data_IF_394192332004
#
_entry.id   IF_394192332004
#
_cell.length_a   1.000
_cell.length_b   1.000
_cell.length_c   1.000
_cell.angle_alpha   90.00
_cell.angle_beta   90.00
_cell.angle_gamma   90.00
#
_symmetry.space_group_name_H-M   'P 1'
#
loop_
_entity.id
_entity.type
_entity.pdbx_description
1 polymer ?
#
# COMPACT_ATOMS: atom_id res chain seq x y z
N UNK A 1 -9.77 -6.26 -11.33
CA UNK A 1 -10.46 -5.69 -9.79
C UNK A 1 -11.76 -6.05 -9.38
N UNK A 2 -11.32 -5.88 -8.02
CA UNK A 2 -12.20 -6.76 -7.16
C UNK A 2 -12.13 -5.10 -6.09
N UNK A 3 -13.55 -5.41 -5.23
CA UNK A 3 -14.00 -4.04 -4.56
C UNK A 3 -14.13 -4.70 -3.01
N UNK A 4 -14.02 -3.96 -1.80
CA UNK A 4 -14.15 -4.32 -0.80
C UNK A 4 -14.95 -3.07 0.03
N UNK A 5 -16.14 -3.07 0.26
CA UNK A 5 -16.89 -2.41 1.35
C UNK A 5 -16.54 -2.59 2.71
N UNK A 6 -15.74 -0.97 3.46
CA UNK A 6 -15.47 -1.38 4.96
C UNK A 6 -16.22 -0.10 5.53
N UNK A 7 -16.07 0.01 7.18
CA UNK A 7 -16.30 1.66 7.53
C UNK A 7 -16.24 2.33 7.42
N UNK A 8 -14.77 2.40 7.24
CA UNK A 8 -13.69 3.54 7.09
C UNK A 8 -13.53 3.95 5.41
N UNK A 9 -14.51 3.03 4.37
CA UNK A 9 -15.03 3.38 2.56
C UNK A 9 -14.39 1.86 1.63
N UNK A 10 -14.61 2.45 0.66
CA UNK A 10 -14.08 1.34 -0.37
C UNK A 10 -12.82 1.04 -0.70
N UNK A 11 -12.71 0.05 -0.80
CA UNK A 11 -10.91 -0.48 -1.16
C UNK A 11 -10.92 -1.36 -2.41
N UNK A 12 -10.05 -0.91 -3.08
CA UNK A 12 -10.14 -1.60 -4.25
C UNK A 12 -8.84 -2.83 -4.32
N UNK A 13 -8.85 -3.45 -5.27
CA UNK A 13 -7.62 -4.52 -5.27
C UNK A 13 -7.71 -5.20 -6.75
N UNK A 14 -6.23 -5.26 -7.56
CA UNK A 14 -6.00 -5.28 -8.69
C UNK A 14 -6.35 -4.48 -9.71
N UNK A 15 -6.31 -3.51 -9.47
CA UNK A 15 -6.47 -2.19 -10.46
C UNK A 15 -5.20 -1.96 -11.11
N UNK A 16 -4.12 -1.66 -10.16
CA UNK A 16 -3.03 -1.30 -11.11
C UNK A 16 -2.35 -2.55 -11.45
N UNK A 17 -1.80 -2.47 -13.04
CA UNK A 17 -0.81 -3.21 -13.39
C UNK A 17 0.91 -3.11 -12.75
N UNK A 18 1.06 -4.79 -11.83
CA UNK A 18 2.72 -4.29 -10.90
C UNK A 18 3.35 -4.84 -12.48
N UNK A 19 4.73 -3.85 -12.58
CA UNK A 19 5.93 -3.93 -13.60
C UNK A 19 6.48 -5.55 -12.95
N UNK A 20 6.35 -6.01 -13.92
CA UNK A 20 7.03 -7.66 -14.04
C UNK A 20 8.02 -8.07 -13.22
N UNK A 21 9.27 -6.78 -12.84
CA UNK A 21 10.28 -7.13 -12.17
C UNK A 21 9.98 -6.32 -10.77
N UNK A 22 8.67 -6.34 -10.52
CA UNK A 22 8.66 -5.86 -9.06
C UNK A 22 7.94 -7.13 -8.10
N UNK A 23 8.34 -7.00 -7.13
CA UNK A 23 8.22 -8.52 -6.27
C UNK A 23 7.12 -7.77 -5.48
N UNK A 24 5.76 -8.42 -5.01
CA UNK A 24 4.75 -7.99 -3.80
C UNK A 24 5.60 -8.91 -2.44
N UNK A 25 5.73 -8.25 -1.79
CA UNK A 25 5.72 -9.23 -0.59
C UNK A 25 4.72 -10.14 0.41
N UNK A 26 3.46 -9.46 -0.36
CA UNK A 26 2.38 -9.91 -0.18
C UNK A 26 0.84 -9.77 -1.35
N UNK A 27 0.37 -11.31 -1.57
CA UNK A 27 -0.54 -11.24 -2.39
C UNK A 27 -1.66 -10.25 -2.36
N UNK A 28 -2.04 -9.26 -3.07
CA UNK A 28 -3.76 -8.94 -3.16
C UNK A 28 -4.62 -9.32 -2.96
N UNK A 29 -5.58 -9.44 -2.20
CA UNK A 29 -6.28 -10.22 -1.75
C UNK A 29 -7.43 -9.76 -0.68
N UNK A 30 -9.05 -9.94 -0.73
CA UNK A 30 -9.64 -9.69 -0.05
C UNK A 30 -9.99 -11.04 0.87
N UNK A 31 -10.33 -10.67 1.59
CA UNK A 31 -10.17 -12.43 2.69
C UNK A 31 -10.91 -12.35 3.93
N UNK A 32 -12.24 -12.90 3.47
CA UNK A 32 -13.75 -12.97 4.63
C UNK A 32 -13.16 -13.85 5.62
N UNK A 33 -12.96 -13.60 6.59
CA UNK A 33 -12.40 -14.28 7.90
C UNK A 33 -13.26 -14.62 8.95
N UNK A 34 -14.93 -13.71 9.36
CA UNK A 34 -15.96 -14.09 9.38
C UNK A 34 -16.71 -12.63 8.73
N UNK A 35 -18.44 -13.29 9.20
CA UNK A 35 -19.18 -11.99 9.39
C UNK A 35 -19.04 -10.58 9.36
N UNK A 36 -18.31 -10.32 10.21
CA UNK A 36 -17.42 -8.88 11.00
C UNK A 36 -15.76 -8.98 10.64
N UNK A 37 -15.29 -10.00 10.22
CA UNK A 37 -13.98 -9.49 9.98
C UNK A 37 -13.77 -9.78 8.50
N UNK A 38 -13.21 -8.85 8.07
CA UNK A 38 -12.60 -8.65 6.36
C UNK A 38 -10.88 -8.16 6.79
N UNK A 39 -10.06 -8.84 5.71
CA UNK A 39 -8.24 -8.40 5.69
C UNK A 39 -8.63 -8.34 4.07
N UNK A 40 -7.82 -6.86 3.95
CA UNK A 40 -7.66 -6.51 2.45
C UNK A 40 -6.26 -6.29 2.55
N UNK A 41 -5.73 -6.85 1.57
CA UNK A 41 -3.90 -6.54 1.02
C UNK A 41 -4.24 -5.66 -0.39
N UNK A 42 -4.18 -4.20 -0.32
CA UNK A 42 -4.00 -3.31 -1.13
C UNK A 42 -2.50 -2.76 -1.58
N UNK A 43 -2.61 -2.56 -3.36
CA UNK A 43 -1.63 -1.83 -4.07
C UNK A 43 -2.04 -0.65 -4.97
N UNK A 44 -3.50 -0.68 -4.86
CA UNK A 44 -3.78 0.03 -5.46
C UNK A 44 -4.06 1.86 -4.76
N UNK A 45 -4.12 1.99 -3.84
CA UNK A 45 -4.79 2.84 -2.96
C UNK A 45 -4.19 3.22 -1.70
N UNK A 46 -4.02 4.80 -1.16
CA UNK A 46 -3.60 5.00 -0.03
C UNK A 46 -4.28 5.65 0.94
N UNK A 47 -4.18 5.66 1.86
CA UNK A 47 -5.20 6.04 3.65
C UNK A 47 -4.44 7.18 3.95
N UNK A 48 -4.97 8.70 4.11
CA UNK A 48 -4.78 9.97 4.53
C UNK A 48 -5.12 10.31 5.62
N UNK A 49 -5.00 10.22 6.77
CA UNK A 49 -5.35 10.62 7.85
C UNK A 49 -4.88 12.17 8.27
N UNK A 50 -5.03 12.84 8.82
CA UNK A 50 -5.42 14.71 8.81
C UNK A 50 -3.32 14.68 9.26
N UNK A 51 -2.86 14.10 9.68
CA UNK A 51 -0.98 14.33 10.14
C UNK A 51 -0.55 12.92 9.92
N UNK A 52 -1.14 12.08 9.27
CA UNK A 52 -0.59 10.84 8.56
C UNK A 52 -0.94 10.53 7.57
N UNK A 53 -0.45 9.80 6.65
CA UNK A 53 -0.72 8.99 5.11
C UNK A 53 0.27 7.30 5.50
N UNK A 54 -0.43 6.27 5.17
CA UNK A 54 -0.48 5.24 5.02
C UNK A 54 -0.63 4.59 3.86
N UNK A 55 0.79 3.77 3.30
CA UNK A 55 0.74 3.85 1.81
C UNK A 55 1.42 2.60 1.27
N UNK A 56 0.98 1.99 -0.04
CA UNK A 56 2.24 1.31 0.01
C UNK A 56 3.17 1.35 -0.65
N UNK A 57 4.37 1.16 -0.11
CA UNK A 57 5.56 1.19 -0.63
C UNK A 57 6.32 0.51 -1.22
N UNK A 58 7.56 1.30 -2.11
CA UNK A 58 8.33 0.15 -2.88
C UNK A 58 9.55 0.83 -2.15
N UNK A 59 10.18 -0.43 -1.85
CA UNK A 59 11.64 -0.38 -1.79
C UNK A 59 12.00 -1.36 -2.68
N UNK A 60 13.69 -0.56 -3.27
CA UNK A 60 14.61 -0.96 -4.31
C UNK A 60 16.16 -1.39 -3.14
N UNK A 61 16.50 -2.21 -3.31
CA UNK A 61 18.17 -2.35 -2.96
C UNK A 61 18.84 -1.75 -3.36
N UNK A 62 20.00 -1.00 -2.84
CA UNK A 62 20.91 -0.57 -2.84
C UNK A 62 21.65 -1.25 -3.51
N UNK A 63 21.98 -2.47 -2.53
CA UNK A 63 23.17 -3.49 -3.59
C UNK A 63 22.44 -4.14 -4.66
N UNK A 64 21.43 -4.36 -4.81
CA UNK A 64 20.57 -4.96 -5.69
C UNK A 64 19.31 -4.25 -6.59
N UNK A 65 19.78 -3.34 -7.17
CA UNK A 65 18.91 -2.64 -8.32
C UNK A 65 18.12 -3.26 -9.06
N UNK A 66 18.40 -3.98 -9.38
CA UNK A 66 16.84 -4.96 -10.37
C UNK A 66 15.84 -5.98 -9.12
N UNK A 67 16.38 -5.89 -7.71
CA UNK A 67 15.48 -6.29 -7.08
C UNK A 67 14.48 -5.21 -6.23
N UNK A 68 13.37 -4.88 -6.63
CA UNK A 68 12.33 -3.93 -6.07
C UNK A 68 11.29 -4.70 -5.84
N UNK A 69 11.38 -4.53 -4.54
CA UNK A 69 9.81 -4.83 -3.74
C UNK A 69 8.76 -3.88 -3.62
N UNK A 70 7.72 -4.67 -3.59
CA UNK A 70 6.63 -3.50 -3.01
C UNK A 70 5.96 -4.01 -1.72
N UNK A 71 5.64 -3.28 -0.57
CA UNK A 71 5.03 -3.75 0.84
C UNK A 71 3.55 -3.33 0.05
N UNK A 72 2.80 -4.08 0.65
CA UNK A 72 1.31 -3.38 0.11
C UNK A 72 0.66 -2.86 1.60
N UNK A 73 -0.45 -2.10 1.48
CA UNK A 73 -1.28 -1.65 2.64
C UNK A 73 -1.68 -2.99 3.21
N UNK A 74 -2.09 -3.18 4.36
CA UNK A 74 -3.05 -3.99 4.79
C UNK A 74 -4.10 -3.62 5.58
N UNK A 75 -5.26 -4.08 5.29
CA UNK A 75 -6.50 -3.28 6.06
C UNK A 75 -7.28 -4.13 6.53
N UNK A 76 -7.31 -4.43 7.94
CA UNK A 76 -8.14 -5.10 8.52
C UNK A 76 -9.22 -4.83 9.56
N UNK A 77 -10.43 -5.15 9.03
CA UNK A 77 -11.73 -4.78 9.39
C UNK A 77 -12.38 -5.64 10.68
N UNK A 78 -12.10 -5.60 12.19
CA UNK A 78 -13.12 -5.60 13.14
C UNK A 78 -14.55 -5.21 13.40
N UNK A 79 -15.39 -5.96 13.10
CA UNK A 79 -16.94 -4.81 13.44
C UNK A 79 -16.64 -3.14 12.87
N UNK A 80 -16.58 -2.59 13.97
CA UNK A 80 -16.87 -1.27 13.33
C UNK A 80 -15.33 -0.31 13.80
N UNK A 81 -14.36 -1.29 14.00
CA UNK A 81 -13.11 -0.95 13.87
C UNK A 81 -12.24 -1.33 12.59
N UNK A 82 -11.27 -0.41 12.32
CA UNK A 82 -10.77 -0.29 11.25
C UNK A 82 -8.81 -0.55 11.52
N UNK A 83 -8.09 -1.35 11.10
CA UNK A 83 -6.69 -1.49 11.63
C UNK A 83 -6.09 -0.97 9.49
N UNK A 84 -5.18 -0.02 9.71
CA UNK A 84 -4.38 0.35 8.55
C UNK A 84 -2.94 -0.08 9.15
N UNK A 85 -2.27 -1.22 8.40
CA UNK A 85 -1.13 -1.35 8.58
C UNK A 85 -0.49 -1.37 7.08
N UNK A 86 0.65 -0.20 7.51
CA UNK A 86 1.98 0.07 6.04
C UNK A 86 3.24 -0.56 6.87
N UNK A 87 4.19 -0.34 5.84
CA UNK A 87 5.51 -0.98 6.19
C UNK A 87 6.11 -0.57 7.89
N UNK A 88 5.84 0.65 7.36
CA UNK A 88 6.21 1.76 8.97
C UNK A 88 5.61 1.68 9.97
N UNK A 89 3.74 1.46 10.02
CA UNK A 89 3.41 2.39 11.05
C UNK A 89 1.87 1.10 10.70
N UNK A 90 0.94 1.41 12.29
CA UNK A 90 -0.28 1.14 12.46
C UNK A 90 -0.89 2.01 12.97
N UNK A 91 -2.45 2.31 12.11
CA UNK A 91 -3.07 3.38 12.48
C UNK A 91 -4.55 2.12 12.44
N UNK A 92 -5.28 3.06 13.81
CA UNK A 92 -6.33 2.67 14.11
C UNK A 92 -8.01 3.81 13.95
N UNK A 93 -8.81 3.31 13.55
CA UNK A 93 -9.93 4.11 12.92
C UNK A 93 -11.16 3.62 13.36
N UNK A 94 -11.76 4.59 14.07
CA UNK A 94 -13.60 3.96 15.00
C UNK A 94 -14.71 4.83 14.51
N UNK A 95 -15.45 4.09 13.98
CA UNK A 95 -16.87 4.62 13.91
C UNK A 95 -17.02 6.14 14.92
N UNK A 96 -17.35 6.96 14.05
CA UNK A 96 -17.42 8.21 15.01
C UNK A 96 -15.90 9.22 14.80
N UNK A 97 -15.25 9.04 14.29
CA UNK A 97 -13.83 9.47 14.11
C UNK A 97 -13.83 10.15 12.34
N UNK A 98 -13.30 11.34 12.22
CA UNK A 98 -13.01 11.46 10.97
C UNK A 98 -12.96 10.63 9.98
N UNK A 99 -13.67 10.58 8.94
CA UNK A 99 -13.19 9.45 7.98
C UNK A 99 -11.80 9.80 6.83
N UNK A 100 -11.17 8.87 6.96
CA UNK A 100 -9.89 9.08 6.32
C UNK A 100 -9.65 9.26 4.98
N UNK A 101 -9.41 10.06 4.10
CA UNK A 101 -9.37 9.80 2.25
C UNK A 101 -8.37 9.29 2.01
N UNK A 102 -9.04 8.25 0.84
CA UNK A 102 -8.59 7.12 0.32
C UNK A 102 -8.16 7.86 -1.20
N UNK A 103 -7.09 7.57 -1.61
CA UNK A 103 -6.39 8.16 -2.48
C UNK A 103 -5.88 7.35 -3.31
N UNK A 104 -6.03 7.19 -5.00
CA UNK A 104 -5.38 6.40 -5.92
C UNK A 104 -3.66 6.08 -5.69
N UNK A 105 -3.25 5.06 -5.75
CA UNK A 105 -1.56 4.81 -5.41
C UNK A 105 -1.42 3.86 -6.25
N UNK A 106 -0.20 4.52 -7.46
CA UNK A 106 0.52 3.91 -8.04
C UNK A 106 1.91 2.87 -8.41
N UNK A 107 2.64 2.09 -8.16
CA UNK A 107 3.46 1.27 -8.28
C UNK A 107 4.51 2.31 -9.29
N UNK A 108 4.63 3.64 -9.34
CA UNK A 108 6.03 3.95 -10.63
C UNK A 108 7.18 4.44 -9.64
N UNK A 109 8.09 3.74 -9.56
CA UNK A 109 9.68 4.44 -9.43
C UNK A 109 9.76 5.33 -10.07
N UNK A 110 9.83 6.85 -9.86
CA UNK A 110 10.20 8.03 -10.22
C UNK A 110 11.98 8.05 -9.74
N UNK A 111 12.62 7.64 -10.74
CA UNK A 111 14.06 7.75 -10.92
C UNK A 111 14.02 9.47 -10.92
N UNK A 112 14.32 10.09 -10.16
CA UNK A 112 15.08 11.22 -10.22
C UNK A 112 16.34 11.05 -10.69
N UNK A 113 16.34 11.99 -11.64
CA UNK A 113 17.82 11.62 -12.68
C UNK A 113 19.05 11.26 -12.19
N UNK A 114 19.44 10.20 -12.84
CA UNK A 114 20.72 9.61 -12.17
C UNK A 114 21.54 10.55 -12.40
N UNK A 115 22.28 11.12 -11.08
CA UNK A 115 23.88 11.68 -10.72
C UNK A 115 25.19 11.11 -11.00
N UNK A 116 25.22 10.47 -12.13
CA UNK A 116 26.57 9.83 -12.88
C UNK A 116 27.52 10.04 -11.36
N UNK A 117 28.23 8.44 -10.96
CA UNK A 117 29.13 8.95 -10.43
C UNK A 117 30.43 9.44 -10.68
N UNK A 118 31.35 10.59 -9.59
CA UNK A 118 32.25 11.35 -10.53
C UNK A 118 33.06 10.76 -10.76
N UNK A 119 33.51 9.09 -10.35
CA UNK A 119 34.58 8.26 -10.28
C UNK A 119 34.41 7.89 -11.25
N UNK A 120 33.61 6.97 -11.44
CA UNK A 120 33.48 5.95 -12.78
C UNK A 120 32.26 6.32 -13.92
N UNK A 121 31.79 7.22 -13.55
CA UNK A 121 30.81 7.67 -14.62
C UNK A 121 29.40 6.92 -15.10
N UNK A 122 29.60 5.95 -14.12
CA UNK A 122 28.09 5.19 -14.07
C UNK A 122 27.09 6.07 -13.09
N UNK A 123 26.21 5.14 -13.80
CA UNK A 123 24.89 5.54 -13.45
C UNK A 123 24.38 3.96 -13.11
#
# INVERSE_FOLDING_TARGET
MKTAETPAGTFTINKSEIPANYTCVAEQKIEHISENHIRIVTMDQEVSFENQILSPRIHQSCMNPEKITIHPLEIECIGEKVLFKDHYGVKEWKKGEPLPEIHEWYPHIKKAGCFPCRNCGRC
#
